data_IF_446350749556
#
_entry.id   IF_446350749556
#
_cell.length_a   1.000
_cell.length_b   1.000
_cell.length_c   1.000
_cell.angle_alpha   90.00
_cell.angle_beta   90.00
_cell.angle_gamma   90.00
#
_symmetry.space_group_name_H-M   'P 1'
#
loop_
_entity.id
_entity.type
_entity.pdbx_description
1 polymer ?
#
# COMPACT_ATOMS: atom_id res chain seq x y z
N UNK A 1 4.82 0.38 1.27
CA UNK A 1 5.02 1.50 0.35
C UNK A 1 5.26 2.57 0.80
N UNK A 2 4.15 3.21 0.90
CA UNK A 2 4.34 4.88 1.35
C UNK A 2 4.89 4.75 2.56
N UNK A 3 4.94 4.32 3.72
CA UNK A 3 5.80 4.83 5.46
C UNK A 3 6.99 3.69 5.07
N UNK A 4 7.08 2.63 3.99
CA UNK A 4 8.37 1.82 4.32
C UNK A 4 8.96 1.80 3.13
N UNK A 5 9.09 2.03 2.14
CA UNK A 5 9.94 2.36 1.07
C UNK A 5 10.30 3.56 0.77
N UNK A 6 10.29 4.52 0.97
CA UNK A 6 10.53 5.67 0.88
C UNK A 6 9.84 6.48 -0.34
N UNK A 7 8.87 5.97 -1.03
CA UNK A 7 8.33 6.84 -1.75
C UNK A 7 7.61 8.51 -1.94
N UNK A 8 7.92 9.07 -2.16
CA UNK A 8 7.73 10.61 -2.12
C UNK A 8 5.92 10.26 -2.30
N UNK A 9 5.46 9.89 -3.07
CA UNK A 9 4.35 9.74 -3.47
C UNK A 9 3.50 8.63 -4.02
N UNK A 10 2.58 8.19 -3.15
CA UNK A 10 1.45 6.80 -3.44
C UNK A 10 0.54 7.46 -4.19
N UNK A 11 0.09 6.80 -5.00
CA UNK A 11 -1.39 7.10 -5.50
C UNK A 11 -2.17 5.78 -5.64
N UNK A 12 -3.03 5.49 -4.70
CA UNK A 12 -3.74 4.14 -5.25
C UNK A 12 -5.53 4.36 -5.65
N UNK A 13 -5.40 3.54 -6.77
CA UNK A 13 -6.74 3.77 -7.29
C UNK A 13 -7.57 2.20 -7.46
N UNK A 14 -9.01 2.14 -6.72
CA UNK A 14 -9.70 1.41 -6.83
C UNK A 14 -11.34 1.52 -7.77
N UNK A 15 -12.04 1.22 -8.40
CA UNK A 15 -13.39 1.28 -8.81
C UNK A 15 -14.47 1.22 -8.04
N UNK A 16 -14.32 0.40 -6.63
CA UNK A 16 -15.07 0.53 -5.31
C UNK A 16 -14.98 1.58 -4.57
N UNK A 17 -15.58 2.65 -4.54
CA UNK A 17 -15.57 3.64 -3.43
C UNK A 17 -15.51 3.23 -2.09
N UNK A 18 -16.36 2.15 -1.62
CA UNK A 18 -16.16 1.54 -0.55
C UNK A 18 -14.90 1.24 0.18
N UNK A 19 -14.35 0.86 -0.81
CA UNK A 19 -12.73 0.03 -1.26
C UNK A 19 -11.56 1.23 -0.46
N UNK A 20 -11.88 2.44 -1.18
CA UNK A 20 -10.91 3.42 -1.38
C UNK A 20 -11.42 4.55 0.02
N UNK A 21 -12.94 4.04 0.36
CA UNK A 21 -12.58 4.26 2.06
C UNK A 21 -12.45 3.89 3.05
N UNK A 22 -12.53 2.74 2.88
CA UNK A 22 -11.57 1.75 3.73
C UNK A 22 -10.19 1.56 3.39
N UNK A 23 -9.05 2.44 2.59
CA UNK A 23 -8.24 2.13 2.43
C UNK A 23 -7.68 4.01 2.93
N UNK A 24 -8.55 4.90 3.00
CA UNK A 24 -8.69 6.31 3.94
C UNK A 24 -8.91 6.20 5.21
N UNK A 25 -9.17 5.05 5.42
CA UNK A 25 -9.66 4.57 7.16
C UNK A 25 -8.65 4.10 8.05
N UNK A 26 -8.09 3.17 6.94
CA UNK A 26 -6.59 2.31 7.56
C UNK A 26 -5.64 3.00 7.79
N UNK A 27 -5.41 4.14 6.62
CA UNK A 27 -3.95 4.88 6.45
C UNK A 27 -4.22 5.77 7.83
N UNK A 28 -5.61 6.12 8.64
CA UNK A 28 -5.43 6.87 9.90
C UNK A 28 -4.93 5.77 10.80
N UNK A 29 -5.57 4.47 10.93
CA UNK A 29 -5.80 3.82 11.71
C UNK A 29 -3.90 3.38 11.68
N UNK A 30 -2.77 2.96 10.68
CA UNK A 30 -1.82 2.87 10.46
C UNK A 30 -0.74 3.98 11.21
N UNK A 31 -1.37 5.65 10.89
CA UNK A 31 -0.97 6.76 11.28
C UNK A 31 -0.84 6.87 13.32
N UNK A 32 -1.71 6.41 13.55
CA UNK A 32 -2.10 6.80 15.30
C UNK A 32 -1.32 5.28 15.64
N UNK A 33 -0.65 4.32 15.29
CA UNK A 33 -0.26 3.37 15.80
C UNK A 33 1.30 3.88 15.67
N UNK A 34 1.78 4.93 14.80
CA UNK A 34 2.67 5.13 14.79
C UNK A 34 3.99 6.05 15.53
N UNK A 35 5.01 5.59 16.12
CA UNK A 35 5.81 5.85 16.92
C UNK A 35 6.57 7.56 16.48
N UNK A 36 6.77 8.54 18.13
CA UNK A 36 8.09 9.50 16.92
C UNK A 36 9.46 8.61 16.64
N UNK A 37 9.58 9.63 15.66
CA UNK A 37 11.01 9.31 14.99
C UNK A 37 12.30 9.09 15.79
N UNK A 38 12.74 8.23 15.42
CA UNK A 38 14.25 7.60 16.74
C UNK A 38 15.03 9.06 16.74
N UNK A 39 14.76 9.96 15.45
CA UNK A 39 16.02 10.58 15.86
C UNK A 39 15.62 11.99 16.66
N UNK A 40 14.50 11.80 17.63
CA UNK A 40 14.40 12.55 18.55
C UNK A 40 14.54 12.67 20.30
N UNK A 41 15.12 11.52 20.44
CA UNK A 41 15.66 11.30 21.90
C UNK A 41 16.92 12.46 22.75
N UNK A 42 16.04 13.64 22.80
CA UNK A 42 16.59 14.23 23.77
C UNK A 42 16.06 13.60 24.73
N UNK A 43 17.41 13.01 25.75
CA UNK A 43 16.79 12.65 27.08
C UNK A 43 16.40 14.03 27.70
N UNK A 44 15.24 13.63 29.05
CA UNK A 44 15.27 14.79 29.46
C UNK A 44 16.56 14.54 31.10
N UNK A 45 17.13 15.50 30.62
CA UNK A 45 18.22 15.67 32.51
C UNK A 45 17.43 16.14 33.38
N UNK A 46 16.70 14.89 34.35
CA UNK A 46 16.94 15.17 35.48
C UNK A 46 17.84 15.61 36.33
N UNK A 47 17.44 17.39 36.14
CA UNK A 47 17.96 17.70 37.57
C UNK A 47 17.30 17.39 38.90
N UNK A 48 18.60 16.71 39.19
CA UNK A 48 18.51 16.08 40.82
C UNK A 48 18.51 17.51 42.09
N UNK A 49 16.89 17.52 42.71
CA UNK A 49 17.18 18.05 44.07
C UNK A 49 16.04 16.98 44.85
N UNK A 50 16.47 17.15 45.80
CA UNK A 50 16.54 16.40 47.42
C UNK A 50 15.58 16.43 47.71
N UNK A 51 15.32 15.35 48.87
CA UNK A 51 14.79 15.50 50.77
C UNK A 51 13.27 15.08 50.63
N UNK A 52 12.69 14.07 51.10
CA UNK A 52 11.71 14.09 51.74
C UNK A 52 10.93 12.74 52.04
N UNK A 53 11.52 11.57 53.12
CA UNK A 53 11.17 10.90 54.11
C UNK A 53 10.03 10.30 53.97
N UNK A 54 9.75 8.73 54.10
CA UNK A 54 9.11 7.82 55.29
C UNK A 54 7.93 7.33 54.64
N UNK A 55 7.78 6.11 53.77
CA UNK A 55 7.14 4.93 55.01
C UNK A 55 7.47 3.60 54.47
N UNK A 56 7.50 2.64 55.53
CA UNK A 56 8.32 1.35 55.04
C UNK A 56 7.26 -0.05 54.99
N UNK A 57 7.80 -0.80 54.14
CA UNK A 57 6.92 -2.11 54.34
C UNK A 57 8.23 -3.35 53.51
N UNK A 58 8.46 -4.26 53.90
CA UNK A 58 9.31 -4.87 53.60
C UNK A 58 8.37 -6.47 53.46
N UNK A 59 8.53 -7.12 52.59
CA UNK A 59 8.08 -8.67 52.27
C UNK A 59 9.53 -9.09 51.13
N UNK A 60 10.29 -9.58 51.01
CA UNK A 60 11.40 -10.21 50.28
C UNK A 60 9.93 -11.68 50.20
N UNK A 61 11.00 -12.69 48.90
CA UNK A 61 11.58 -12.75 48.33
C UNK A 61 11.38 -13.33 46.78
N UNK A 62 12.39 -13.16 46.10
CA UNK A 62 13.06 -14.30 44.55
C UNK A 62 12.14 -15.25 43.69
N UNK A 63 12.21 -14.96 42.06
CA UNK A 63 12.87 -14.75 41.30
C UNK A 63 12.43 -14.82 40.39
N UNK A 64 12.09 -14.38 39.52
CA UNK A 64 12.06 -14.89 37.78
C UNK A 64 12.44 -13.96 36.61
N UNK A 65 13.61 -14.17 36.23
CA UNK A 65 14.27 -13.39 35.57
C UNK A 65 13.52 -13.56 34.16
N UNK A 66 12.23 -12.62 34.10
CA UNK A 66 11.62 -12.50 32.59
C UNK A 66 12.73 -11.47 31.91
N UNK A 67 13.76 -11.92 31.27
CA UNK A 67 13.82 -11.19 29.98
C UNK A 67 13.07 -9.81 29.05
N UNK A 68 12.79 -8.66 29.99
CA UNK A 68 12.01 -7.80 29.33
C UNK A 68 12.52 -7.62 28.53
N UNK A 69 12.23 -7.42 27.22
CA UNK A 69 12.23 -6.72 25.94
C UNK A 69 11.93 -5.64 26.34
N UNK A 70 12.31 -4.64 26.11
CA UNK A 70 12.02 -3.27 26.05
C UNK A 70 10.87 -2.96 25.24
N UNK A 71 9.67 -3.61 25.59
CA UNK A 71 8.79 -3.34 24.39
C UNK A 71 8.20 -2.10 23.76
N UNK A 72 8.86 -1.91 22.74
CA UNK A 72 8.48 -0.99 21.67
C UNK A 72 7.16 0.17 22.30
N UNK A 73 7.22 0.83 22.85
CA UNK A 73 5.84 1.83 23.08
C UNK A 73 4.44 1.71 22.20
N UNK A 74 3.62 1.14 22.80
CA UNK A 74 2.32 1.08 21.90
C UNK A 74 1.84 2.48 22.17
N UNK A 75 2.46 3.56 20.91
CA UNK A 75 1.87 4.81 21.10
C UNK A 75 0.69 5.35 21.03
N UNK A 76 -0.10 4.78 19.92
CA UNK A 76 -1.79 4.54 20.31
C UNK A 76 -2.30 3.28 20.08
N UNK A 77 -2.36 2.64 21.44
CA UNK A 77 -3.06 1.36 21.86
C UNK A 77 -4.45 0.77 20.85
N UNK A 78 -4.14 -0.35 20.18
CA UNK A 78 -5.54 -0.83 19.63
C UNK A 78 -6.79 -0.70 20.14
N UNK A 79 -6.31 -0.81 21.17
CA UNK A 79 -7.68 -0.47 22.38
C UNK A 79 -8.38 0.93 22.55
N UNK A 80 -7.40 1.63 22.52
CA UNK A 80 -7.14 3.11 22.40
C UNK A 80 -7.92 3.54 20.99
N UNK A 81 -7.68 3.09 20.02
CA UNK A 81 -8.22 3.45 18.69
C UNK A 81 -9.61 2.78 18.76
N UNK A 82 -10.28 1.47 19.13
CA UNK A 82 -11.33 1.22 19.34
C UNK A 82 -12.14 1.69 20.20
N UNK A 83 -11.74 2.35 21.64
CA UNK A 83 -12.62 2.97 22.42
C UNK A 83 -12.85 4.62 21.65
N UNK A 84 -11.79 5.20 20.76
CA UNK A 84 -12.06 6.38 20.70
C UNK A 84 -11.98 6.81 19.44
N UNK A 85 -11.65 6.05 18.18
CA UNK A 85 -10.94 5.97 16.86
C UNK A 85 -9.70 6.53 16.74
N UNK A 86 -9.63 6.58 15.91
CA UNK A 86 -8.01 6.44 15.18
C UNK A 86 -7.96 7.96 15.01
N UNK A 87 -6.50 8.27 15.92
CA UNK A 87 -5.96 10.03 15.77
C UNK A 87 -6.54 10.67 14.67
N UNK A 88 -6.43 12.22 14.58
CA UNK A 88 -6.53 12.65 13.63
C UNK A 88 -4.86 12.89 12.49
N UNK A 89 -5.64 13.22 11.64
CA UNK A 89 -3.95 13.64 10.88
C UNK A 89 -3.65 14.86 11.28
N UNK A 90 -2.45 15.67 11.68
CA UNK A 90 -2.10 16.64 11.39
C UNK A 90 -2.40 17.71 10.05
N UNK A 91 -3.13 18.73 9.31
CA UNK A 91 -2.71 19.69 8.29
C UNK A 91 -0.95 19.48 8.09
N UNK A 92 -0.44 19.11 7.12
CA UNK A 92 1.01 19.63 6.71
C UNK A 92 1.01 20.86 6.78
N UNK A 93 2.13 21.26 7.45
CA UNK A 93 2.72 22.79 7.13
C UNK A 93 2.98 22.81 5.64
N UNK A 94 2.73 23.92 5.15
CA UNK A 94 3.41 24.48 3.56
C UNK A 94 5.04 24.38 3.52
N UNK A 95 5.38 25.11 4.61
CA UNK A 95 6.60 24.99 4.86
C UNK A 95 7.83 24.11 5.27
N UNK A 96 7.08 22.89 5.60
CA UNK A 96 7.90 22.10 5.93
C UNK A 96 7.96 20.87 4.91
N UNK A 97 8.82 20.18 4.62
CA UNK A 97 9.09 18.83 3.80
C UNK A 97 8.05 17.42 3.86
N UNK A 98 6.94 17.90 5.11
CA UNK A 98 6.22 17.17 5.13
C UNK A 98 5.32 16.09 4.72
N UNK A 99 5.15 16.73 3.31
CA UNK A 99 4.29 16.45 2.22
C UNK A 99 4.39 15.15 1.62
N UNK A 100 5.62 14.58 1.56
CA UNK A 100 6.81 13.95 1.07
C UNK A 100 6.72 12.62 1.59
N UNK A 101 6.08 12.58 3.11
CA UNK A 101 6.27 11.71 4.24
C UNK A 101 4.83 11.48 4.84
N UNK A 102 4.52 10.16 5.01
CA UNK A 102 3.51 9.25 5.47
C UNK A 102 3.37 9.87 7.02
N UNK A 103 1.42 10.23 6.65
CA UNK A 103 0.63 10.05 5.97
C UNK A 103 0.28 10.66 4.92
N UNK A 104 1.32 11.90 4.44
CA UNK A 104 1.12 12.91 3.65
C UNK A 104 1.14 12.59 2.17
N UNK A 105 2.16 11.32 1.99
CA UNK A 105 2.68 11.09 0.39
C UNK A 105 1.77 9.96 -0.04
N UNK A 106 0.79 10.23 0.55
CA UNK A 106 -0.37 9.34 -0.23
C UNK A 106 -2.16 9.58 -0.07
N UNK A 107 -2.06 9.10 -1.83
CA UNK A 107 -4.10 9.66 -1.84
C UNK A 107 -4.62 7.99 -2.32
N UNK A 108 -5.54 8.40 -2.50
CA UNK A 108 -6.91 7.53 -2.98
C UNK A 108 -7.74 8.32 -3.91
N UNK A 109 -8.21 7.42 -4.81
CA UNK A 109 -8.87 7.61 -5.74
C UNK A 109 -10.20 6.44 -6.04
N UNK A 110 -11.43 7.11 -6.27
CA UNK A 110 -12.12 6.13 -6.43
C UNK A 110 -12.27 6.05 -8.12
N UNK A 111 -12.06 5.23 -8.83
CA UNK A 111 -12.10 5.46 -10.48
C UNK A 111 -12.16 4.19 -11.31
N UNK A 112 -12.84 3.89 -12.58
CA UNK A 112 -12.34 3.19 -13.55
C UNK A 112 -11.26 3.64 -14.49
N UNK A 113 -10.12 3.30 -13.74
CA UNK A 113 -8.93 3.68 -14.25
C UNK A 113 -8.46 3.73 -15.34
N UNK A 114 -9.18 2.79 -16.11
CA UNK A 114 -9.28 2.16 -17.38
C UNK A 114 -9.51 3.20 -18.32
N UNK A 115 -10.59 3.71 -17.95
CA UNK A 115 -11.65 4.76 -18.74
C UNK A 115 -11.36 6.05 -18.61
N UNK A 116 -11.54 6.20 -17.19
CA UNK A 116 -11.13 7.75 -16.52
C UNK A 116 -10.05 8.23 -15.69
N UNK A 117 -9.58 9.39 -16.72
CA UNK A 117 -8.88 10.30 -16.38
C UNK A 117 -8.68 10.74 -14.44
N UNK A 118 -7.57 10.83 -14.43
CA UNK A 118 -7.48 11.14 -12.32
C UNK A 118 -6.49 12.30 -12.51
N UNK A 119 -6.66 13.43 -11.91
CA UNK A 119 -5.45 14.38 -12.09
C UNK A 119 -4.11 13.83 -11.39
N UNK A 120 -3.95 12.62 -10.86
CA UNK A 120 -2.54 12.79 -10.10
C UNK A 120 -1.40 11.88 -11.55
N UNK A 121 -2.20 11.97 -12.39
CA UNK A 121 -1.67 11.01 -13.73
C UNK A 121 -1.01 11.91 -14.55
N UNK A 122 -1.14 13.65 -14.18
CA UNK A 122 -0.33 14.65 -15.05
C UNK A 122 0.96 14.73 -14.70
N UNK A 123 1.06 14.32 -13.48
CA UNK A 123 2.36 14.35 -12.79
C UNK A 123 3.55 13.22 -12.90
N UNK A 124 3.19 12.33 -13.73
CA UNK A 124 3.65 10.91 -14.15
C UNK A 124 3.72 9.93 -12.99
N UNK A 125 5.14 8.75 -13.11
CA UNK A 125 4.97 7.59 -12.16
C UNK A 125 6.15 7.18 -12.44
N UNK A 126 7.06 6.98 -11.68
CA UNK A 126 8.53 6.57 -11.84
C UNK A 126 8.44 4.78 -11.92
N UNK A 127 7.10 4.15 -10.84
CA UNK A 127 5.97 2.95 -10.69
C UNK A 127 5.31 2.64 -10.67
N UNK A 128 4.70 2.17 -11.69
CA UNK A 128 2.90 1.30 -11.91
C UNK A 128 3.03 0.30 -11.63
N UNK A 129 2.04 -0.06 -10.63
CA UNK A 129 1.72 -1.28 -9.82
C UNK A 129 0.28 -2.07 -10.27
N UNK A 130 0.64 -3.03 -10.53
CA UNK A 130 -0.94 -3.81 -11.47
C UNK A 130 -0.86 -5.23 -10.70
N UNK A 131 -1.39 -5.71 -9.24
CA UNK A 131 -1.41 -6.77 -8.61
C UNK A 131 -2.85 -7.27 -8.50
N UNK A 132 -2.90 -8.12 -9.54
CA UNK A 132 -4.35 -9.37 -9.27
C UNK A 132 -5.42 -8.31 -9.87
N UNK A 133 -5.10 -7.32 -10.85
CA UNK A 133 -6.27 -6.90 -11.63
C UNK A 133 -6.08 -7.36 -13.35
N UNK A 134 -5.58 -7.46 -13.45
CA UNK A 134 -5.62 -7.98 -15.00
C UNK A 134 -6.40 -8.80 -15.48
N UNK A 135 -6.97 -9.73 -14.98
CA UNK A 135 -8.42 -10.45 -15.18
C UNK A 135 -9.32 -10.16 -14.98
N UNK A 136 -9.20 -9.07 -14.18
CA UNK A 136 -10.75 -8.14 -14.49
C UNK A 136 -11.18 -7.09 -14.97
N UNK A 137 -9.84 -6.68 -15.19
CA UNK A 137 -9.81 -5.39 -16.82
C UNK A 137 -10.58 -6.26 -17.57
N UNK A 138 -9.87 -7.56 -18.19
CA UNK A 138 -9.91 -7.94 -19.45
C UNK A 138 -11.30 -8.82 -19.32
N UNK A 139 -11.85 -9.24 -18.32
CA UNK A 139 -13.43 -10.04 -18.26
C UNK A 139 -14.17 -8.97 -18.03
N UNK A 140 -13.99 -7.51 -18.14
CA UNK A 140 -14.74 -6.78 -18.05
C UNK A 140 -15.18 -5.99 -19.30
N UNK A 141 -13.86 -5.80 -19.88
CA UNK A 141 -14.01 -4.69 -21.21
C UNK A 141 -13.39 -5.20 -22.45
N UNK A 142 -12.81 -6.73 -22.03
CA UNK A 142 -12.31 -7.46 -23.55
C UNK A 142 -10.84 -7.10 -23.74
N UNK A 143 -10.59 -7.94 -24.53
CA UNK A 143 -8.94 -7.61 -25.29
C UNK A 143 -8.50 -6.25 -25.08
N UNK A 144 -9.54 -5.54 -25.75
CA UNK A 144 -9.47 -4.05 -26.69
C UNK A 144 -9.23 -3.42 -24.72
N UNK A 145 -10.00 -3.33 -24.01
CA UNK A 145 -9.17 -2.65 -22.51
C UNK A 145 -8.62 -3.24 -21.99
N UNK A 146 -7.97 -4.44 -22.21
CA UNK A 146 -6.72 -4.85 -21.83
C UNK A 146 -5.91 -3.77 -22.58
N UNK A 147 -5.89 -4.09 -23.26
CA UNK A 147 -4.62 -2.96 -24.13
C UNK A 147 -4.31 -1.75 -24.07
N UNK A 148 -6.14 -0.93 -23.86
CA UNK A 148 -6.19 0.09 -23.66
C UNK A 148 -5.50 0.33 -21.50
N UNK A 149 -5.66 -0.70 -20.68
CA UNK A 149 -4.78 -0.55 -19.85
C UNK A 149 -3.21 -0.40 -19.88
N UNK A 150 -3.21 -1.52 -20.65
CA UNK A 150 -1.25 -1.33 -20.76
C UNK A 150 -0.65 -0.40 -21.09
N UNK A 151 -1.61 0.42 -22.65
CA UNK A 151 -0.93 1.11 -23.32
C UNK A 151 -1.01 2.49 -22.33
N UNK A 152 -2.42 2.89 -21.46
CA UNK A 152 -1.72 3.88 -20.47
C UNK A 152 -1.12 3.98 -19.52
N UNK A 153 -0.54 2.51 -19.05
CA UNK A 153 0.06 2.23 -18.08
C UNK A 153 1.69 3.13 -18.48
N UNK A 154 1.88 2.20 -20.19
CA UNK A 154 2.76 3.14 -20.53
C UNK A 154 3.10 4.73 -20.95
N UNK A 155 2.00 5.11 -21.09
CA UNK A 155 1.39 6.84 -21.45
C UNK A 155 2.00 7.53 -19.77
N UNK A 156 1.54 6.83 -18.59
CA UNK A 156 1.77 7.55 -17.37
C UNK A 156 2.67 7.41 -16.52
N UNK A 157 3.97 6.37 -17.14
CA UNK A 157 5.26 6.05 -17.07
C UNK A 157 6.24 7.56 -17.18
N UNK A 158 7.21 7.85 -16.61
CA UNK A 158 8.59 8.35 -16.85
C UNK A 158 9.35 7.55 -17.80
N UNK A 159 10.08 8.39 -18.51
CA UNK A 159 10.82 7.39 -19.15
C UNK A 159 12.24 6.94 -17.68
N UNK A 160 12.07 5.69 -18.03
CA UNK A 160 12.84 4.96 -17.35
C UNK A 160 12.11 4.02 -16.23
N UNK A 161 10.92 4.82 -16.23
CA UNK A 161 9.75 4.23 -15.35
C UNK A 161 9.65 2.57 -15.31
N UNK A 162 9.05 1.77 -13.99
CA UNK A 162 9.09 0.47 -14.11
C UNK A 162 7.43 -0.04 -14.41
N UNK A 163 7.03 -0.88 -15.00
CA UNK A 163 5.50 -1.58 -15.15
C UNK A 163 5.84 -2.85 -13.91
N UNK A 164 5.31 -3.01 -12.91
CA UNK A 164 5.17 -3.98 -12.10
C UNK A 164 4.29 -4.69 -11.99
N UNK A 165 3.67 -5.66 -13.34
CA UNK A 165 2.51 -6.48 -13.03
C UNK A 165 2.61 -7.85 -12.63
N UNK A 166 1.24 -8.46 -12.37
CA UNK A 166 0.82 -9.76 -11.62
C UNK A 166 -0.18 -10.37 -12.53
N UNK A 167 -0.10 -10.91 -13.19
CA UNK A 167 -0.88 -11.66 -14.21
C UNK A 167 -1.68 -12.69 -13.60
N UNK A 168 -2.61 -12.86 -13.68
CA UNK A 168 -3.67 -14.35 -12.95
C UNK A 168 -3.43 -15.32 -14.43
N UNK A 169 -2.79 -16.57 -13.62
CA UNK A 169 -3.27 -17.60 -14.53
C UNK A 169 -5.09 -17.82 -15.60
N UNK A 170 -4.53 -18.06 -16.89
CA UNK A 170 -5.88 -18.24 -17.35
C UNK A 170 -6.90 -18.94 -16.52
N UNK A 171 -6.38 -20.31 -16.14
CA UNK A 171 -7.75 -20.79 -15.28
C UNK A 171 -8.52 -20.27 -14.28
N UNK A 172 -8.49 -19.42 -13.75
CA UNK A 172 -8.24 -18.81 -12.80
C UNK A 172 -10.06 -18.20 -12.97
N UNK A 173 -9.85 -17.34 -14.46
CA UNK A 173 -10.84 -16.97 -15.76
C UNK A 173 -11.74 -17.37 -15.07
N UNK A 174 -11.70 -18.94 -15.55
CA UNK A 174 -13.20 -20.00 -15.64
C UNK A 174 -14.24 -19.80 -14.18
N UNK A 175 -14.13 -19.59 -13.02
CA UNK A 175 -14.32 -19.57 -11.74
C UNK A 175 -14.92 -18.25 -11.63
N UNK A 176 -14.23 -16.88 -12.08
CA UNK A 176 -14.14 -15.60 -12.02
C UNK A 176 -15.82 -15.32 -13.66
N UNK A 177 -15.67 -15.64 -14.96
CA UNK A 177 -17.14 -15.60 -15.69
C UNK A 177 -18.17 -16.40 -15.14
N UNK A 178 -18.21 -16.91 -14.36
CA UNK A 178 -19.45 -17.90 -13.79
C UNK A 178 -20.21 -16.80 -12.89
N UNK A 179 -19.13 -15.81 -12.03
CA UNK A 179 -20.18 -15.06 -11.33
C UNK A 179 -20.74 -13.58 -11.63
N UNK A 180 -20.66 -13.80 -13.16
CA UNK A 180 -21.58 -12.60 -13.33
C UNK A 180 -22.45 -13.06 -14.76
N UNK A 181 -23.38 -12.67 -15.59
CA UNK A 181 -23.42 -13.03 -17.00
C UNK A 181 -22.57 -12.12 -17.52
N UNK A 182 -22.20 -10.93 -17.22
CA UNK A 182 -21.58 -10.32 -18.42
C UNK A 182 -20.31 -10.58 -18.85
N UNK A 183 -19.88 -11.01 -17.83
CA UNK A 183 -18.18 -11.51 -17.90
C UNK A 183 -18.32 -12.90 -18.28
N UNK A 184 -19.60 -13.61 -18.07
CA UNK A 184 -19.79 -14.93 -18.91
C UNK A 184 -19.82 -14.39 -20.64
N UNK A 185 -20.21 -13.42 -21.06
CA UNK A 185 -20.85 -13.12 -22.04
C UNK A 185 -18.54 -12.66 -22.75
N UNK A 186 -18.48 -11.62 -21.92
CA UNK A 186 -17.41 -11.10 -22.64
C UNK A 186 -16.49 -12.39 -22.71
N UNK A 187 -16.06 -12.75 -22.06
CA UNK A 187 -15.14 -14.59 -21.95
C UNK A 187 -15.19 -15.01 -22.85
N UNK A 188 -16.10 -15.19 -24.11
CA UNK A 188 -16.17 -15.55 -25.21
C UNK A 188 -15.73 -15.45 -26.20
N UNK A 189 -15.55 -14.23 -26.35
CA UNK A 189 -14.63 -13.13 -27.18
C UNK A 189 -12.98 -12.96 -26.84
N UNK A 190 -12.43 -13.36 -25.77
CA UNK A 190 -11.33 -13.21 -25.56
C UNK A 190 -10.16 -14.26 -26.33
N UNK A 191 -9.72 -13.38 -26.90
CA UNK A 191 -8.66 -13.98 -28.08
C UNK A 191 -7.30 -14.03 -27.22
N UNK A 192 -6.92 -12.93 -26.38
CA UNK A 192 -5.76 -12.56 -25.76
C UNK A 192 -5.13 -13.75 -24.50
N UNK A 193 -4.35 -13.65 -24.19
CA UNK A 193 -4.00 -14.97 -22.93
C UNK A 193 -2.96 -14.38 -22.12
N UNK A 194 -3.19 -14.66 -20.52
CA UNK A 194 -1.76 -13.80 -20.03
C UNK A 194 -0.25 -13.99 -21.13
N UNK A 195 0.02 -15.39 -21.31
CA UNK A 195 1.02 -15.44 -22.01
C UNK A 195 1.45 -14.58 -23.03
N UNK A 196 0.72 -13.75 -23.54
CA UNK A 196 0.78 -13.23 -24.64
C UNK A 196 1.30 -11.72 -24.11
N UNK A 197 0.98 -11.75 -22.66
CA UNK A 197 1.19 -10.27 -22.54
C UNK A 197 2.52 -9.62 -22.54
N UNK A 198 3.66 -10.25 -21.91
CA UNK A 198 4.88 -9.73 -22.19
C UNK A 198 5.48 -9.19 -24.06
N UNK A 199 4.94 -9.88 -24.82
CA UNK A 199 4.62 -9.86 -26.13
C UNK A 199 3.87 -8.33 -26.33
N UNK A 200 3.04 -8.41 -25.98
CA UNK A 200 1.77 -6.81 -26.14
C UNK A 200 2.32 -6.04 -25.23
N UNK A 201 2.92 -6.26 -24.45
CA UNK A 201 3.80 -4.87 -23.36
C UNK A 201 5.24 -4.31 -24.43
N UNK A 202 6.21 -5.47 -25.10
CA UNK A 202 7.10 -4.96 -25.80
C UNK A 202 6.52 -3.96 -26.94
N UNK A 203 5.73 -4.84 -27.75
CA UNK A 203 5.02 -4.09 -28.58
C UNK A 203 4.40 -2.54 -28.73
N UNK A 204 3.93 -2.40 -27.07
CA UNK A 204 3.44 -1.45 -26.58
C UNK A 204 4.85 -0.28 -26.34
N UNK A 205 6.06 -0.85 -26.43
CA UNK A 205 7.24 -0.14 -26.16
C UNK A 205 7.56 0.07 -24.74
N UNK A 206 7.61 -1.41 -24.23
CA UNK A 206 8.21 -1.52 -22.63
C UNK A 206 9.42 -2.41 -23.42
N UNK A 207 10.43 -1.89 -22.29
CA UNK A 207 11.62 -3.36 -22.24
C UNK A 207 11.40 -4.87 -21.92
N UNK A 208 12.15 -5.69 -22.30
CA UNK A 208 11.81 -7.07 -22.01
C UNK A 208 11.72 -7.51 -20.56
N UNK A 209 10.77 -7.90 -20.00
CA UNK A 209 10.21 -8.25 -18.76
C UNK A 209 11.19 -9.21 -17.94
N UNK A 210 11.67 -9.03 -16.88
CA UNK A 210 11.96 -9.67 -15.97
C UNK A 210 10.89 -10.40 -14.78
N UNK A 211 11.14 -11.37 -14.55
CA UNK A 211 10.39 -12.90 -13.58
C UNK A 211 11.04 -12.83 -12.60
N UNK A 212 10.34 -11.92 -11.88
CA UNK A 212 10.77 -12.09 -9.93
C UNK A 212 10.34 -13.05 -9.48
N UNK A 213 9.32 -13.64 -9.60
CA UNK A 213 8.87 -14.88 -8.90
C UNK A 213 7.24 -15.34 -9.37
N UNK A 214 6.58 -15.97 -8.53
CA UNK A 214 5.06 -16.67 -8.78
C UNK A 214 4.73 -16.19 -7.10
N UNK A 215 3.37 -15.58 -7.28
CA UNK A 215 2.17 -15.56 -5.81
C UNK A 215 1.89 -16.48 -5.25
N UNK A 216 2.41 -16.53 -4.04
CA UNK A 216 1.85 -17.31 -3.30
C UNK A 216 3.09 -18.27 -2.51
N UNK A 217 3.98 -18.42 -3.15
CA UNK A 217 5.54 -18.63 -2.81
C UNK A 217 6.18 -17.46 -1.90
N UNK A 218 5.74 -17.12 -0.57
CA UNK A 218 6.31 -15.91 0.41
C UNK A 218 7.32 -16.00 0.05
N UNK A 219 7.97 -14.40 -0.80
CA UNK A 219 9.33 -13.48 -0.77
C UNK A 219 10.14 -13.96 0.77
N UNK A 220 10.90 -14.72 0.87
CA UNK A 220 11.76 -14.21 2.21
C UNK A 220 12.56 -13.12 1.74
N UNK A 221 12.16 -11.85 2.50
CA UNK A 221 12.79 -10.29 3.14
C UNK A 221 13.72 -10.92 3.78
N UNK A 222 15.14 -10.69 2.99
CA UNK A 222 16.86 -11.06 3.57
C UNK A 222 16.80 -9.30 3.49
N UNK A 223 17.11 -9.22 5.19
CA UNK A 223 17.80 -8.44 5.88
C UNK A 223 18.87 -8.09 5.72
#
# INVERSE_FOLDING_TARGET
MAQTLGAKRVVGVDIDDTLVRAAWKHRRSVWSQQGPDAAGSHEPQSSNSDSGRKRRRLSDSEDDAGSGSRGVPDYFPASCEHMFGALPIPAADPHEKVVDVFPHNVAFRAADWVNNEIPDDAEGYDVVIAFSISKWIHLNYGDEGLLEFFRRVHKVLSPGGVFVLEPQEWDTYGKARRMDPKLKENAKNLKLRPEDFERLLKDIGFGPAEHLGTAGEGGKICN
#
